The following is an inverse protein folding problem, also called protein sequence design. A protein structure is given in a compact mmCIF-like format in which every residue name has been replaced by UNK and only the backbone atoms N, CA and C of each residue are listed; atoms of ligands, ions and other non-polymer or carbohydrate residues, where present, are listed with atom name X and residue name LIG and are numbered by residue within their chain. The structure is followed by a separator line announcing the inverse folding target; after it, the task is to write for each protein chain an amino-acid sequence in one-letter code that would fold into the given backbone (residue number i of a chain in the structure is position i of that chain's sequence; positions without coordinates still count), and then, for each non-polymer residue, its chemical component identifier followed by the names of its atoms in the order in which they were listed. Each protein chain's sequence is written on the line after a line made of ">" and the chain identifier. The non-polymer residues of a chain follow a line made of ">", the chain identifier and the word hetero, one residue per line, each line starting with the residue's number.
data_IF_396198583194
#
_entry.id   IF_396198583194
#
_cell.length_a   1.000
_cell.length_b   1.000
_cell.length_c   1.000
_cell.angle_alpha   90.00
_cell.angle_beta   90.00
_cell.angle_gamma   90.00
#
_symmetry.space_group_name_H-M   'P 1'
#
loop_
_entity.id
_entity.type
_entity.pdbx_description
1 polymer ?
#
# COMPACT_ATOMS: atom_id res chain seq x y z
N UNK A 1 -10.55 21.38 24.95
CA UNK A 1 -9.60 21.65 24.45
C UNK A 1 -9.87 20.82 24.29
N UNK A 2 -10.40 20.75 23.96
CA UNK A 2 -9.77 20.20 24.42
C UNK A 2 -9.75 20.61 23.21
N UNK A 3 -10.08 20.31 22.89
CA UNK A 3 -9.16 19.69 21.91
C UNK A 3 -9.08 20.17 21.50
N UNK A 4 -9.29 20.53 21.60
CA UNK A 4 -8.22 20.22 20.38
C UNK A 4 -7.97 20.33 20.23
N UNK A 5 -8.17 20.29 20.26
CA UNK A 5 -6.88 20.39 20.10
C UNK A 5 -6.60 20.32 19.97
N UNK A 6 -6.73 20.51 19.97
CA UNK A 6 -5.49 20.47 19.48
C UNK A 6 -5.08 20.68 19.83
N UNK A 7 -5.09 20.52 19.91
CA UNK A 7 -4.10 20.29 19.20
C UNK A 7 -3.71 20.07 19.54
N UNK A 8 -3.85 20.14 19.61
CA UNK A 8 -2.71 20.24 20.07
C UNK A 8 -2.04 20.15 19.93
N UNK A 9 -2.34 20.11 20.22
CA UNK A 9 -1.66 19.51 20.32
C UNK A 9 -1.02 19.49 20.94
N UNK A 10 -0.96 19.88 21.60
CA UNK A 10 -0.32 19.16 21.93
C UNK A 10 -0.38 18.50 21.90
N UNK A 11 -0.37 18.96 22.76
CA UNK A 11 -0.39 17.90 22.82
C UNK A 11 -0.57 17.21 23.42
N UNK A 12 -0.27 16.84 23.67
CA UNK A 12 -0.26 16.07 24.13
C UNK A 12 -0.54 15.77 23.96
N UNK A 13 0.22 15.01 24.26
CA UNK A 13 -0.20 14.21 24.64
C UNK A 13 -0.28 13.69 24.43
N UNK A 14 0.26 12.83 24.43
CA UNK A 14 0.06 11.96 24.21
C UNK A 14 -0.87 11.83 24.13
N UNK A 15 -0.46 11.88 24.67
CA UNK A 15 -1.60 11.01 25.85
C UNK A 15 -1.59 10.16 25.32
N UNK A 16 -2.60 9.50 25.86
CA UNK A 16 -3.03 8.12 25.55
C UNK A 16 -4.18 8.39 24.88
N UNK A 17 -4.38 7.81 23.93
CA UNK A 17 -5.95 7.71 23.10
C UNK A 17 -6.87 7.13 23.68
N UNK A 18 -8.28 7.62 24.16
CA UNK A 18 -9.02 6.87 24.42
C UNK A 18 -9.66 5.31 23.45
N UNK A 19 -9.84 4.75 24.16
CA UNK A 19 -10.35 3.83 22.58
C UNK A 19 -11.14 3.69 21.83
N UNK A 20 -12.08 4.93 21.24
CA UNK A 20 -13.00 5.18 20.86
C UNK A 20 -11.94 5.97 19.71
N UNK A 21 -10.82 6.97 19.86
CA UNK A 21 -9.91 7.32 19.58
C UNK A 21 -9.19 6.47 18.48
N UNK A 22 -8.71 5.38 19.10
CA UNK A 22 -7.89 4.26 18.38
C UNK A 22 -8.56 3.71 17.45
N UNK A 23 -9.79 3.05 17.72
CA UNK A 23 -10.82 2.87 16.84
C UNK A 23 -11.07 3.93 15.64
N UNK A 24 -11.10 5.10 15.76
CA UNK A 24 -11.09 6.08 14.45
C UNK A 24 -10.27 5.94 14.02
N UNK A 25 -8.97 6.12 14.55
CA UNK A 25 -7.61 5.89 13.65
C UNK A 25 -7.30 4.59 12.74
N UNK A 26 -7.64 4.02 13.53
CA UNK A 26 -7.95 2.05 13.22
C UNK A 26 -8.59 2.54 11.77
N UNK A 27 -9.93 2.75 11.97
CA UNK A 27 -10.64 2.88 10.10
C UNK A 27 -10.06 3.50 9.56
N UNK A 28 -9.83 4.90 10.14
CA UNK A 28 -8.89 5.61 8.35
C UNK A 28 -8.06 4.43 8.05
N UNK A 29 -6.91 4.50 8.73
CA UNK A 29 -6.00 3.40 7.90
C UNK A 29 -6.86 2.48 6.98
N UNK A 30 -7.47 1.55 8.16
CA UNK A 30 -8.11 0.43 7.44
C UNK A 30 -9.00 0.62 5.69
N UNK A 31 -9.60 1.83 6.04
CA UNK A 31 -9.99 2.55 5.13
C UNK A 31 -9.24 2.40 3.01
N UNK A 32 -8.06 3.38 3.95
CA UNK A 32 -6.78 3.94 3.11
C UNK A 32 -6.13 2.66 2.32
N UNK A 33 -6.19 1.65 3.64
CA UNK A 33 -5.78 0.22 2.61
C UNK A 33 -6.38 -0.75 1.81
N UNK A 34 -7.57 -0.54 2.25
CA UNK A 34 -8.95 -1.01 1.35
C UNK A 34 -8.98 -0.38 0.03
N UNK A 35 -8.23 1.10 0.00
CA UNK A 35 -8.79 1.87 -0.87
C UNK A 35 -7.63 1.51 -2.24
N UNK A 36 -6.52 1.29 -1.46
CA UNK A 36 -5.38 0.72 -1.97
C UNK A 36 -5.33 -0.72 -2.66
N UNK A 37 -6.43 -1.80 -2.08
CA UNK A 37 -6.28 -2.93 -2.54
C UNK A 37 -7.35 -2.87 -3.79
N UNK A 38 -8.41 -2.18 -3.66
CA UNK A 38 -9.68 -1.96 -4.54
C UNK A 38 -9.59 -1.15 -5.96
N UNK A 39 -8.30 -0.17 -5.74
CA UNK A 39 -7.93 0.59 -7.00
C UNK A 39 -6.18 0.49 -7.40
N UNK A 40 -5.70 -0.78 -6.73
CA UNK A 40 -4.18 -0.54 -7.11
C UNK A 40 -3.44 -0.31 -8.75
N UNK A 41 -4.53 -0.35 -9.40
CA UNK A 41 -4.24 -0.14 -10.64
C UNK A 41 -3.79 1.44 -11.39
N UNK A 42 -4.79 2.38 -10.33
CA UNK A 42 -4.57 3.48 -10.59
C UNK A 42 -4.34 4.61 -9.35
N UNK A 43 -4.40 4.05 -8.10
CA UNK A 43 -4.13 4.46 -6.49
C UNK A 43 -3.14 5.52 -7.14
N UNK A 44 -2.86 6.87 -6.51
CA UNK A 44 -1.74 7.59 -6.14
C UNK A 44 -2.66 7.87 -4.62
N UNK A 45 -1.39 8.82 -3.74
CA UNK A 45 -1.25 9.50 -3.03
C UNK A 45 -2.82 10.52 -2.19
N UNK A 46 -3.30 10.86 -3.70
CA UNK A 46 -4.16 11.93 -4.04
C UNK A 46 -5.09 11.54 -3.55
N UNK A 47 -5.26 10.50 -4.79
CA UNK A 47 -6.58 9.99 -4.14
C UNK A 47 -7.31 9.02 -3.59
N UNK A 48 -6.32 8.39 -2.66
CA UNK A 48 -6.13 8.11 -1.33
C UNK A 48 -6.57 8.32 -0.23
N UNK A 49 -6.22 9.78 -0.48
CA UNK A 49 -6.30 10.56 0.39
C UNK A 49 -7.67 11.72 0.36
N UNK A 50 -8.11 11.61 -0.92
CA UNK A 50 -9.82 12.31 -1.21
C UNK A 50 -10.69 11.29 -0.63
N UNK A 51 -10.38 9.86 -0.72
CA UNK A 51 -10.67 9.04 -0.58
C UNK A 51 -11.43 8.82 1.30
N UNK A 52 -10.57 9.35 1.78
CA UNK A 52 -11.13 9.46 3.11
C UNK A 52 -10.59 11.11 3.79
N UNK A 53 -10.98 11.56 2.56
CA UNK A 53 -11.21 13.29 2.58
C UNK A 53 -10.22 13.94 3.78
N UNK A 54 -8.78 13.84 3.63
CA UNK A 54 -7.78 14.09 3.83
C UNK A 54 -7.07 14.75 2.93
N UNK A 55 -6.14 15.95 3.32
CA UNK A 55 -4.96 16.53 2.75
C UNK A 55 -4.16 15.54 2.28
N UNK A 56 -3.68 15.14 0.74
CA UNK A 56 -2.62 14.41 0.90
C UNK A 56 -1.25 14.44 1.41
N UNK A 57 -1.24 16.05 2.17
CA UNK A 57 0.56 15.79 2.67
C UNK A 57 0.08 15.36 4.72
N UNK A 58 -1.17 15.81 4.76
CA UNK A 58 -1.58 15.31 5.84
C UNK A 58 -1.86 13.82 5.73
N UNK A 59 -2.12 13.07 4.92
CA UNK A 59 -2.77 11.95 4.93
C UNK A 59 -1.02 10.95 4.83
N UNK A 60 -0.51 11.45 3.85
CA UNK A 60 0.93 11.09 4.37
C UNK A 60 1.63 10.84 5.62
N UNK A 61 1.90 12.16 6.16
CA UNK A 61 2.06 11.86 7.46
C UNK A 61 1.47 11.68 8.59
N UNK A 62 0.51 11.07 8.41
CA UNK A 62 -0.72 10.47 9.30
C UNK A 62 -0.18 9.00 9.35
N UNK A 63 -0.58 8.47 8.23
CA UNK A 63 0.06 7.08 7.56
C UNK A 63 1.24 6.50 8.21
N UNK A 64 2.15 7.20 7.65
CA UNK A 64 3.47 6.75 8.36
C UNK A 64 3.78 6.89 10.20
N UNK A 65 3.00 8.00 10.62
CA UNK A 65 2.73 7.72 12.22
C UNK A 65 2.06 6.90 12.52
N UNK A 66 0.71 6.53 12.19
CA UNK A 66 -0.17 5.15 12.60
C UNK A 66 0.36 3.97 12.28
N UNK A 67 1.41 3.70 11.24
CA UNK A 67 1.54 2.30 10.96
C UNK A 67 3.27 2.04 10.45
N UNK A 68 3.75 3.15 10.85
CA UNK A 68 5.43 2.73 10.82
C UNK A 68 6.06 2.90 9.35
N UNK A 69 5.07 2.99 8.42
CA UNK A 69 5.46 3.10 6.87
C UNK A 69 5.14 3.95 5.95
N UNK A 70 6.15 4.50 5.17
CA UNK A 70 6.01 5.48 4.41
C UNK A 70 4.64 4.81 3.30
N UNK A 71 4.08 5.72 2.83
CA UNK A 71 2.56 5.54 2.05
C UNK A 71 3.07 5.22 1.16
N UNK A 72 4.19 5.45 -0.04
CA UNK A 72 4.62 5.13 -1.64
C UNK A 72 5.81 3.71 -0.85
N UNK A 73 6.09 3.47 0.40
CA UNK A 73 6.91 2.25 0.67
C UNK A 73 5.52 0.74 1.37
N UNK A 74 4.88 1.27 1.65
CA UNK A 74 3.61 0.48 1.69
C UNK A 74 2.55 0.02 0.61
N UNK A 75 2.62 1.34 -0.73
CA UNK A 75 1.84 0.78 -1.92
C UNK A 75 2.95 -0.07 -2.63
N UNK A 76 4.32 0.13 -2.65
CA UNK A 76 5.18 -0.35 -3.63
C UNK A 76 5.22 -1.96 -2.96
N UNK A 77 4.74 -2.12 -1.60
CA UNK A 77 4.95 -3.41 -1.16
C UNK A 77 3.79 -4.26 -1.01
N UNK A 78 2.57 -3.53 -1.33
CA UNK A 78 1.42 -4.48 -1.54
C UNK A 78 1.50 -4.59 -3.47
N UNK A 79 1.83 -3.70 -4.33
CA UNK A 79 1.76 -3.77 -5.27
C UNK A 79 2.87 -4.93 -6.13
N UNK A 80 3.93 -5.34 -5.02
CA UNK A 80 4.68 -6.17 -5.42
C UNK A 80 4.07 -7.74 -4.96
N UNK A 81 3.72 -7.33 -3.77
CA UNK A 81 2.42 -8.70 -3.15
C UNK A 81 2.07 -9.19 -4.52
N UNK A 82 0.75 -8.79 -4.65
CA UNK A 82 -0.40 -8.96 -5.75
C UNK A 82 0.28 -9.35 -6.80
N UNK A 83 1.44 -8.53 -7.25
CA UNK A 83 2.02 -9.37 -8.74
C UNK A 83 2.62 -10.26 -8.65
N UNK A 84 3.22 -11.04 -7.38
CA UNK A 84 3.78 -12.30 -6.55
C UNK A 84 2.33 -13.45 -7.06
N UNK A 85 1.66 -13.26 -6.29
CA UNK A 85 0.52 -14.08 -5.74
C UNK A 85 -0.46 -14.31 -7.50
N UNK A 86 0.06 -13.22 -8.30
CA UNK A 86 -0.86 -13.62 -9.62
C UNK A 86 -0.04 -14.06 -10.65
N UNK A 87 1.55 -14.05 -10.18
CA UNK A 87 2.79 -14.60 -10.97
C UNK A 87 2.46 -16.11 -10.85
N UNK A 88 2.42 -17.01 -9.39
CA UNK A 88 2.09 -18.35 -8.92
C UNK A 88 0.69 -18.49 -9.44
N UNK A 89 -0.30 -17.89 -8.97
CA UNK A 89 -1.77 -18.25 -8.94
C UNK A 89 -2.48 -18.00 -10.27
N UNK A 90 -1.97 -17.88 -11.67
CA UNK A 90 -2.63 -17.40 -12.82
C UNK A 90 -2.09 -17.38 -13.90
N UNK A 91 -2.52 -17.20 -14.79
CA UNK A 91 -1.90 -17.61 -16.07
C UNK A 91 -1.75 -16.07 -17.04
N UNK A 92 -1.68 -15.46 -16.09
CA UNK A 92 -1.94 -13.88 -16.84
C UNK A 92 -0.31 -13.77 -17.40
N UNK A 93 -0.57 -13.07 -18.44
CA UNK A 93 0.79 -12.59 -18.97
C UNK A 93 1.41 -11.41 -18.07
N UNK A 94 2.65 -11.27 -18.27
CA UNK A 94 3.51 -10.15 -17.38
C UNK A 94 2.98 -9.05 -17.59
N UNK A 95 3.11 -8.18 -18.74
CA UNK A 95 2.44 -7.17 -19.36
C UNK A 95 1.07 -7.31 -18.33
N UNK A 96 0.17 -7.97 -18.70
CA UNK A 96 -1.31 -7.40 -17.95
C UNK A 96 -1.34 -7.44 -16.53
N UNK A 97 -0.24 -8.20 -15.98
CA UNK A 97 0.08 -8.30 -14.50
C UNK A 97 0.80 -6.94 -14.26
N UNK A 98 1.46 -5.88 -15.15
CA UNK A 98 2.17 -5.14 -14.76
C UNK A 98 1.02 -4.02 -14.41
N UNK A 99 -0.06 -3.89 -15.53
CA UNK A 99 -0.99 -2.72 -15.36
C UNK A 99 -1.72 -2.99 -14.19
N UNK A 100 -2.46 -4.81 -14.03
CA UNK A 100 -3.20 -4.84 -12.82
C UNK A 100 -2.43 -4.45 -11.54
N UNK A 101 -1.41 -4.62 -11.46
CA UNK A 101 -0.31 -3.36 -10.59
C UNK A 101 -0.12 -2.42 -10.58
N UNK A 102 -0.54 -1.65 -11.38
CA UNK A 102 -0.30 0.13 -11.34
C UNK A 102 0.63 0.72 -12.44
N UNK A 103 1.35 -0.50 -12.70
CA UNK A 103 2.49 -0.03 -13.79
C UNK A 103 1.76 0.23 -15.08
N UNK A 104 2.82 1.11 -15.95
CA UNK A 104 1.89 1.65 -17.03
C UNK A 104 3.17 0.66 -18.12
N UNK A 105 4.35 0.38 -18.05
CA UNK A 105 5.11 -0.81 -19.08
C UNK A 105 5.25 -2.20 -17.89
N UNK A 106 5.56 -2.76 -19.29
CA UNK A 106 6.25 -4.21 -18.63
C UNK A 106 7.53 -3.85 -17.87
N UNK A 107 8.37 -3.29 -18.46
CA UNK A 107 9.90 -2.70 -18.72
C UNK A 107 10.14 -1.98 -17.22
N UNK A 108 9.54 -1.24 -16.69
CA UNK A 108 9.56 -0.53 -15.38
C UNK A 108 8.37 -1.48 -14.46
N UNK A 109 7.71 -2.45 -14.65
CA UNK A 109 7.42 -3.31 -13.52
C UNK A 109 8.33 -4.06 -13.26
N UNK A 110 9.39 -4.96 -14.50
CA UNK A 110 9.78 -6.10 -14.36
C UNK A 110 11.20 -5.25 -13.29
N UNK A 111 11.79 -4.16 -13.68
CA UNK A 111 12.54 -3.06 -12.91
C UNK A 111 12.43 -3.44 -11.22
N UNK A 112 11.30 -2.96 -10.95
CA UNK A 112 11.17 -2.71 -9.67
C UNK A 112 10.54 -4.13 -8.75
N UNK A 113 10.23 -5.25 -9.69
CA UNK A 113 9.86 -6.33 -9.36
C UNK A 113 10.96 -7.09 -9.01
N UNK A 114 12.22 -7.10 -10.18
CA UNK A 114 13.65 -7.51 -9.68
C UNK A 114 14.37 -6.70 -8.71
N UNK A 115 13.60 -5.33 -8.41
CA UNK A 115 14.60 -4.73 -7.46
C UNK A 115 13.79 -5.15 -5.48
N UNK A 116 12.68 -5.52 -5.65
CA UNK A 116 11.97 -6.07 -4.38
C UNK A 116 12.28 -7.60 -4.55
N UNK A 117 12.17 -8.11 -5.03
CA UNK A 117 12.01 -9.81 -4.93
C UNK A 117 13.99 -10.26 -5.59
N UNK A 118 14.58 -9.62 -6.10
CA UNK A 118 15.88 -10.40 -6.65
C UNK A 118 15.77 -10.65 -7.82
N UNK A 119 15.41 -11.10 -8.64
CA UNK A 119 14.51 -11.94 -9.67
C UNK A 119 13.55 -11.03 -10.28
N UNK A 120 13.11 -11.49 -11.53
CA UNK A 120 12.62 -10.75 -12.63
C UNK A 120 11.30 -11.24 -12.35
N UNK A 121 10.24 -10.82 -12.99
CA UNK A 121 9.00 -11.77 -12.74
C UNK A 121 8.82 -13.29 -13.30
N UNK A 122 9.46 -13.19 -14.63
CA UNK A 122 9.45 -14.09 -15.18
C UNK A 122 10.35 -15.81 -14.50
N UNK A 123 11.26 -14.92 -14.26
CA UNK A 123 12.56 -16.06 -12.97
C UNK A 123 11.55 -16.62 -11.79
N UNK A 124 10.90 -15.98 -11.50
CA UNK A 124 9.83 -15.99 -10.20
C UNK A 124 8.82 -16.98 -10.66
N UNK A 125 8.36 -16.46 -11.79
CA UNK A 125 7.19 -17.90 -11.83
C UNK A 125 7.15 -18.80 -12.16
N UNK A 126 8.78 -19.23 -12.96
CA UNK A 126 9.36 -20.71 -13.44
C UNK A 126 9.72 -21.07 -11.90
N UNK A 127 10.68 -20.53 -11.03
CA UNK A 127 10.74 -21.12 -10.11
C UNK A 127 9.52 -21.43 -8.88
N UNK A 128 8.42 -20.78 -8.72
CA UNK A 128 7.69 -21.10 -7.59
C UNK A 128 6.56 -21.94 -8.19
N UNK A 129 6.51 -21.91 -9.82
CA UNK A 129 5.69 -22.90 -10.31
C UNK A 129 6.35 -24.49 -10.25
N UNK A 130 7.46 -24.47 -10.09
CA UNK A 130 8.65 -26.03 -10.07
C UNK A 130 8.43 -26.22 -8.72
N UNK A 131 8.75 -25.41 -7.68
CA UNK A 131 8.54 -25.36 -6.22
C UNK A 131 7.10 -25.83 -5.71
N UNK A 132 6.06 -25.46 -6.61
CA UNK A 132 4.40 -25.70 -6.63
C UNK A 132 4.54 -27.36 -6.87
N UNK A 133 4.79 -27.75 -7.65
CA UNK A 133 5.15 -29.07 -7.94
C UNK A 133 5.67 -30.20 -7.56
N UNK A 134 6.33 -29.75 -5.95
CA UNK A 134 6.20 -30.66 -5.25
C UNK A 134 5.30 -30.51 -4.39
#
# INVERSE_FOLDING_TARGET
>A
AKNGVQNREEVKPIQEKTEATKNETNEVIRRVKNYIYDHMEDVTLELAAESVRMNPQYLSSYFHQQTGEKFGDYLLKKRMKEAARLLVRSSMRIQEIAVRVGYSTANSFSRSFRQFYGMTPKEYRLRRGENSDE
#
